data_IF_198729806359
#
_entry.id   IF_198729806359
#
_cell.length_a   1.000
_cell.length_b   1.000
_cell.length_c   1.000
_cell.angle_alpha   90.00
_cell.angle_beta   90.00
_cell.angle_gamma   90.00
#
_symmetry.space_group_name_H-M   'P 1'
#
loop_
_entity.id
_entity.type
_entity.pdbx_description
1 polymer ?
#
# COMPACT_ATOMS: atom_id res chain seq x y z
N UNK A 1 -15.75 -47.10 -62.00
CA UNK A 1 -14.65 -46.13 -61.53
C UNK A 1 -14.55 -45.17 -61.31
N UNK A 2 -14.50 -44.22 -60.13
CA UNK A 2 -14.60 -42.66 -60.18
C UNK A 2 -12.95 -42.46 -59.91
N UNK A 3 -12.64 -41.77 -60.54
CA UNK A 3 -10.93 -40.87 -60.53
C UNK A 3 -11.55 -39.85 -59.56
N UNK A 4 -11.07 -39.92 -58.13
CA UNK A 4 -10.51 -38.61 -57.48
C UNK A 4 -9.58 -37.75 -57.42
N UNK A 5 -10.01 -37.38 -57.98
CA UNK A 5 -9.05 -36.31 -58.48
C UNK A 5 -8.49 -35.24 -57.11
N UNK A 6 -7.01 -35.34 -56.62
CA UNK A 6 -6.98 -35.04 -55.57
C UNK A 6 -5.60 -33.42 -55.77
N UNK A 7 -6.96 -32.20 -55.86
CA UNK A 7 -6.14 -30.73 -55.72
C UNK A 7 -4.93 -30.32 -55.09
N UNK A 8 -4.21 -29.36 -55.44
CA UNK A 8 -2.96 -28.82 -54.76
C UNK A 8 -3.53 -27.87 -53.49
N UNK A 9 -2.77 -28.77 -52.95
CA UNK A 9 -2.98 -28.04 -51.30
C UNK A 9 -2.44 -26.73 -51.37
N UNK A 10 -3.05 -25.80 -51.27
CA UNK A 10 -2.69 -24.32 -50.94
C UNK A 10 -1.80 -24.55 -49.76
N UNK A 11 -0.93 -24.04 -49.53
CA UNK A 11 0.32 -23.19 -48.41
C UNK A 11 -0.39 -21.70 -47.54
N UNK A 12 -0.84 -22.32 -46.36
CA UNK A 12 -1.00 -20.91 -45.90
C UNK A 12 -0.24 -19.52 -45.82
N UNK A 13 -0.87 -18.85 -46.40
CA UNK A 13 0.28 -17.29 -46.15
C UNK A 13 1.09 -17.49 -45.14
N UNK A 14 2.58 -17.29 -45.33
CA UNK A 14 3.36 -17.21 -44.44
C UNK A 14 3.30 -16.02 -43.57
N UNK A 15 2.39 -16.08 -42.48
CA UNK A 15 2.02 -14.85 -41.38
C UNK A 15 3.41 -14.37 -40.85
N UNK A 16 3.91 -13.11 -41.75
CA UNK A 16 5.41 -12.18 -41.33
C UNK A 16 4.93 -12.16 -39.72
N UNK A 17 5.52 -12.70 -38.95
CA UNK A 17 5.39 -12.38 -37.48
C UNK A 17 6.31 -11.39 -37.28
N UNK A 18 5.67 -9.89 -37.11
CA UNK A 18 6.67 -8.94 -36.57
C UNK A 18 7.20 -9.05 -35.61
N UNK A 19 8.68 -8.80 -34.98
CA UNK A 19 8.95 -9.03 -34.24
C UNK A 19 8.16 -8.37 -32.77
N UNK A 20 7.57 -8.93 -32.18
CA UNK A 20 7.03 -8.29 -30.83
C UNK A 20 8.02 -7.54 -30.24
N UNK A 21 8.27 -6.23 -30.13
CA UNK A 21 9.04 -5.47 -29.15
C UNK A 21 9.03 -5.87 -27.94
N UNK A 22 9.83 -6.68 -27.28
CA UNK A 22 10.05 -7.16 -26.21
C UNK A 22 10.18 -6.02 -24.84
N UNK A 23 10.64 -4.66 -25.67
CA UNK A 23 11.06 -3.48 -24.69
C UNK A 23 9.79 -3.04 -23.94
N UNK A 24 8.46 -2.85 -24.86
CA UNK A 24 7.23 -2.16 -24.36
C UNK A 24 6.51 -2.80 -23.04
N UNK A 25 6.93 -3.91 -22.71
CA UNK A 25 6.53 -4.84 -21.44
C UNK A 25 7.25 -4.73 -20.49
N UNK A 26 8.50 -4.58 -20.53
CA UNK A 26 9.34 -4.45 -18.87
C UNK A 26 9.37 -3.35 -18.58
N UNK A 27 9.34 -2.19 -19.20
CA UNK A 27 8.64 -0.81 -18.62
C UNK A 27 7.65 -0.94 -17.32
N UNK A 28 6.31 -1.31 -17.80
CA UNK A 28 5.41 -1.61 -17.70
C UNK A 28 5.07 -1.97 -16.08
N UNK A 29 5.73 -3.02 -16.11
CA UNK A 29 5.90 -4.05 -15.15
C UNK A 29 6.79 -3.52 -13.81
N UNK A 30 7.90 -2.72 -14.17
CA UNK A 30 8.95 -2.10 -13.22
C UNK A 30 8.07 -0.85 -12.73
N UNK A 31 7.57 0.41 -13.17
CA UNK A 31 6.54 0.87 -12.79
C UNK A 31 5.26 0.60 -11.89
N UNK A 32 5.23 -0.90 -12.48
CA UNK A 32 3.77 -1.10 -11.64
C UNK A 32 4.44 -1.71 -9.80
N UNK A 33 5.25 -2.30 -10.24
CA UNK A 33 6.40 -3.06 -8.72
C UNK A 33 6.91 -1.31 -8.09
N UNK A 34 7.03 -0.82 -8.76
CA UNK A 34 7.64 0.47 -7.58
C UNK A 34 6.48 1.48 -6.70
N UNK A 35 5.24 1.47 -7.70
CA UNK A 35 4.21 2.10 -7.10
C UNK A 35 3.68 1.01 -6.20
N UNK A 36 3.48 -0.38 -6.11
CA UNK A 36 2.75 -1.12 -5.17
C UNK A 36 3.81 -1.11 -3.89
N UNK A 37 5.43 -1.31 -4.28
CA UNK A 37 6.66 -0.66 -2.97
C UNK A 37 5.94 0.39 -2.19
N UNK A 38 5.60 1.60 -2.94
CA UNK A 38 5.13 3.10 -2.44
C UNK A 38 4.00 2.74 -1.79
N UNK A 39 3.04 2.37 -1.91
CA UNK A 39 1.77 1.74 -1.59
C UNK A 39 1.98 0.65 -0.02
N UNK A 40 2.48 -0.20 0.05
CA UNK A 40 3.11 -1.07 0.66
C UNK A 40 3.91 -0.20 1.80
N UNK A 41 5.01 0.55 1.70
CA UNK A 41 6.05 1.44 2.74
C UNK A 41 4.77 2.22 3.52
N UNK A 42 3.77 2.93 2.62
CA UNK A 42 2.74 3.78 2.89
C UNK A 42 1.89 3.64 3.93
N UNK A 43 1.41 2.23 3.58
CA UNK A 43 0.74 1.45 4.40
C UNK A 43 1.20 0.90 6.18
N UNK A 44 2.75 0.38 5.42
CA UNK A 44 3.62 -0.06 6.69
C UNK A 44 3.84 0.96 7.64
N UNK A 45 4.34 2.31 7.09
CA UNK A 45 4.17 3.66 8.04
C UNK A 45 2.77 4.17 8.81
N UNK A 46 1.93 4.02 7.90
CA UNK A 46 0.16 4.02 9.43
C UNK A 46 0.10 2.84 9.76
N UNK A 47 0.39 1.74 9.91
CA UNK A 47 0.23 0.63 10.97
C UNK A 47 1.67 0.81 11.77
N UNK A 48 3.00 1.25 11.21
CA UNK A 48 3.83 0.99 12.54
C UNK A 48 3.10 2.99 13.32
N UNK A 49 2.91 3.67 12.34
CA UNK A 49 2.91 5.29 13.23
C UNK A 49 1.71 5.30 14.46
N UNK A 50 0.80 4.56 14.33
CA UNK A 50 -0.41 4.33 14.50
C UNK A 50 -1.43 3.26 15.15
N UNK A 51 -1.27 2.26 14.09
CA UNK A 51 -1.71 0.85 14.50
C UNK A 51 -1.06 -0.12 15.77
N UNK A 52 -0.21 -0.08 15.69
CA UNK A 52 0.79 -0.80 16.35
C UNK A 52 0.50 -0.31 18.02
N UNK A 53 1.05 1.13 17.98
CA UNK A 53 0.52 2.01 19.52
C UNK A 53 -0.67 1.82 19.75
N UNK A 54 -1.46 2.10 19.40
CA UNK A 54 -3.28 1.36 19.67
C UNK A 54 -3.44 0.14 19.59
N UNK A 55 -3.00 -0.95 19.33
CA UNK A 55 -3.33 -2.11 19.48
C UNK A 55 -2.36 -2.62 21.01
N UNK A 56 -0.89 -2.34 21.18
CA UNK A 56 -0.59 -2.09 22.04
C UNK A 56 -1.45 -1.67 23.65
N UNK A 57 -1.83 -0.45 23.41
CA UNK A 57 -2.18 0.06 24.51
C UNK A 57 -4.00 -0.53 24.60
N UNK A 58 -4.70 -1.02 23.46
CA UNK A 58 -5.74 -2.38 23.36
C UNK A 58 -5.36 -3.63 24.51
N UNK A 59 -4.19 -4.12 24.45
CA UNK A 59 -3.68 -5.18 24.33
C UNK A 59 -3.59 -4.96 25.92
N UNK A 60 -2.62 -4.50 26.36
CA UNK A 60 -2.31 -3.43 27.78
C UNK A 60 -3.55 -3.24 28.54
N UNK A 61 -4.43 -2.86 28.26
CA UNK A 61 -5.48 -2.38 29.06
C UNK A 61 -6.69 -3.67 28.82
N UNK A 62 -6.53 -4.72 28.35
CA UNK A 62 -7.95 -5.53 27.78
C UNK A 62 -8.67 -4.83 27.46
N UNK A 63 -8.89 -3.98 26.74
CA UNK A 63 -10.10 -3.31 26.40
C UNK A 63 -10.20 -3.20 24.56
N UNK A 64 -10.66 -4.11 23.83
CA UNK A 64 -10.78 -3.99 22.34
C UNK A 64 -11.80 -2.95 21.72
N UNK A 65 -12.77 -2.67 22.51
CA UNK A 65 -13.47 -2.05 22.80
C UNK A 65 -13.69 -0.68 22.23
N UNK A 66 -12.09 -0.04 22.93
CA UNK A 66 -11.02 1.06 22.88
C UNK A 66 -10.63 1.46 21.40
N UNK A 67 -10.95 0.60 21.01
CA UNK A 67 -10.07 0.88 19.36
C UNK A 67 -11.66 1.63 18.72
N UNK A 68 -12.88 1.43 18.85
CA UNK A 68 -13.27 2.62 18.52
C UNK A 68 -13.46 4.11 18.48
N UNK A 69 -12.80 4.07 19.81
CA UNK A 69 -12.98 5.49 20.73
C UNK A 69 -11.45 5.60 21.50
N UNK A 70 -10.64 5.84 20.64
CA UNK A 70 -9.02 6.06 21.58
C UNK A 70 -9.11 7.42 22.26
N UNK A 71 -8.69 7.29 23.77
CA UNK A 71 -8.47 8.55 24.27
C UNK A 71 -7.78 8.18 25.56
N UNK A 72 -7.02 8.86 26.01
CA UNK A 72 -6.34 9.42 27.37
C UNK A 72 -6.34 8.11 28.25
N UNK A 73 -7.96 8.71 28.51
CA UNK A 73 -8.96 8.23 29.66
C UNK A 73 -8.72 7.06 29.83
N UNK A 74 -8.95 5.88 28.29
CA UNK A 74 -8.64 4.72 28.43
C UNK A 74 -7.80 3.90 27.94
N UNK A 75 -7.15 4.48 27.41
CA UNK A 75 -5.71 4.02 26.97
C UNK A 75 -4.17 4.31 27.58
N UNK A 76 -4.76 5.61 28.34
CA UNK A 76 -3.36 5.96 28.30
C UNK A 76 -2.80 6.75 27.70
N UNK A 77 -1.61 7.25 27.99
CA UNK A 77 -0.32 7.88 27.44
C UNK A 77 -0.11 7.41 26.29
N UNK A 78 -0.17 7.37 25.33
CA UNK A 78 0.33 6.92 24.16
C UNK A 78 2.16 6.27 24.31
N UNK A 79 3.05 7.17 24.92
CA UNK A 79 4.23 7.55 24.87
C UNK A 79 4.90 6.49 26.12
N UNK A 80 4.00 6.11 27.04
CA UNK A 80 4.51 4.70 27.76
C UNK A 80 4.50 3.94 27.04
N UNK A 81 3.70 3.61 25.91
CA UNK A 81 3.64 2.07 25.28
C UNK A 81 5.06 2.17 23.58
N UNK A 82 5.79 3.40 24.05
CA UNK A 82 7.15 3.68 23.31
C UNK A 82 8.21 3.13 23.53
N UNK A 83 8.87 2.05 23.36
CA UNK A 83 10.25 2.44 23.55
C UNK A 83 10.74 3.10 24.15
N UNK A 84 10.93 3.27 25.70
CA UNK A 84 11.94 4.80 26.50
C UNK A 84 13.15 4.86 25.44
N UNK A 85 13.54 5.96 25.56
CA UNK A 85 14.51 6.31 24.90
C UNK A 85 15.85 6.36 25.81
N UNK A 86 16.69 5.45 24.85
CA UNK A 86 17.50 6.07 25.94
C UNK A 86 19.15 6.09 25.23
N UNK A 87 20.52 6.75 26.03
CA UNK A 87 21.38 6.61 24.91
C UNK A 87 21.55 5.46 24.20
N UNK A 88 21.82 4.41 23.71
CA UNK A 88 21.78 3.61 22.57
C UNK A 88 20.71 3.89 22.12
N UNK A 89 19.26 4.38 22.09
CA UNK A 89 18.53 4.57 21.14
C UNK A 89 19.12 5.93 19.61
N UNK A 90 20.07 6.64 20.51
CA UNK A 90 20.15 7.25 19.45
C UNK A 90 21.13 6.92 18.00
N UNK A 91 21.79 5.59 18.58
CA UNK A 91 22.91 5.21 17.68
C UNK A 91 21.61 3.77 17.16
N UNK A 92 20.67 3.54 17.05
CA UNK A 92 19.50 2.83 16.49
C UNK A 92 18.57 3.17 15.78
N UNK A 93 18.93 2.74 14.24
CA UNK A 93 18.16 2.68 12.96
C UNK A 93 16.67 3.13 13.33
N UNK A 94 16.44 1.25 13.99
CA UNK A 94 14.82 1.22 13.73
C UNK A 94 14.04 2.11 15.02
N UNK A 95 14.85 2.73 15.86
CA UNK A 95 13.82 3.95 17.08
C UNK A 95 13.66 4.66 15.68
N UNK A 96 14.33 5.07 14.83
CA UNK A 96 14.52 6.48 13.93
C UNK A 96 13.32 6.13 13.05
N UNK A 97 13.35 4.73 12.22
CA UNK A 97 12.17 4.50 11.47
C UNK A 97 10.67 4.85 12.12
N UNK A 98 10.91 4.05 13.47
CA UNK A 98 9.40 4.27 14.47
C UNK A 98 9.04 5.26 14.70
N UNK A 99 9.96 6.55 15.08
CA UNK A 99 10.02 7.73 15.11
C UNK A 99 9.18 8.56 14.25
N UNK A 100 9.73 8.17 12.78
CA UNK A 100 9.79 8.65 11.88
C UNK A 100 8.37 8.50 11.07
N UNK A 101 7.91 7.21 11.18
CA UNK A 101 6.53 6.59 11.12
C UNK A 101 5.96 7.43 12.05
N UNK A 102 6.15 7.47 13.20
CA UNK A 102 4.52 8.20 14.43
C UNK A 102 4.76 9.98 13.77
N UNK A 103 6.06 10.26 13.37
CA UNK A 103 5.72 11.57 13.28
C UNK A 103 5.26 11.97 11.91
N UNK A 104 4.82 10.95 10.83
CA UNK A 104 4.10 11.29 9.66
C UNK A 104 2.70 11.05 10.17
N UNK A 105 2.79 10.10 10.80
CA UNK A 105 1.35 10.21 10.92
C UNK A 105 0.78 11.04 11.63
N UNK A 106 1.40 11.49 12.92
CA UNK A 106 0.88 12.67 14.03
C UNK A 106 1.03 14.03 13.03
N UNK A 107 1.71 14.57 12.20
CA UNK A 107 1.72 15.57 11.32
C UNK A 107 0.71 15.73 9.82
N UNK A 108 0.13 14.16 10.09
CA UNK A 108 -1.07 13.81 8.67
C UNK A 108 0.07 14.25 7.10
N UNK A 109 1.47 14.11 7.09
CA UNK A 109 1.99 13.62 6.15
C UNK A 109 1.86 12.48 5.45
N UNK A 110 0.97 11.81 6.13
CA UNK A 110 0.69 10.41 5.79
C UNK A 110 -0.65 10.47 4.61
N UNK A 111 -1.26 11.74 4.81
CA UNK A 111 -2.54 12.14 4.05
C UNK A 111 -1.99 12.59 2.66
N UNK A 112 -1.42 13.30 2.72
CA UNK A 112 -1.04 13.83 0.83
C UNK A 112 -0.47 12.39 0.16
N UNK A 113 0.57 11.95 0.87
CA UNK A 113 1.42 10.86 0.50
C UNK A 113 -0.05 9.41 0.04
N UNK A 114 -0.35 9.37 1.32
CA UNK A 114 -1.99 8.69 0.76
C UNK A 114 -2.53 8.90 -0.72
N UNK A 115 -2.92 10.06 -1.05
CA UNK A 115 -4.00 10.79 -2.16
C UNK A 115 -2.73 10.33 -2.85
N UNK A 116 -1.32 10.88 -3.09
CA UNK A 116 -0.06 10.50 -4.28
C UNK A 116 -0.20 8.72 -4.92
N UNK A 117 -0.17 8.50 -3.66
CA UNK A 117 -0.09 6.30 -3.63
C UNK A 117 -1.31 6.26 -4.06
N UNK A 118 -2.31 6.25 -4.22
CA UNK A 118 -3.92 6.08 -4.27
C UNK A 118 -3.56 6.37 -6.10
N UNK A 119 -3.79 7.45 -6.44
CA UNK A 119 -3.63 8.44 -7.46
C UNK A 119 -2.69 7.52 -8.34
N UNK A 120 -1.28 7.27 -8.19
CA UNK A 120 -0.51 6.36 -8.95
C UNK A 120 -0.74 4.87 -9.00
N UNK A 121 -1.36 4.31 -8.30
CA UNK A 121 -2.15 3.00 -7.97
C UNK A 121 -3.09 2.98 -9.33
N UNK A 122 -4.17 4.10 -8.91
CA UNK A 122 -5.48 4.03 -10.47
C UNK A 122 -4.87 4.32 -11.58
N UNK A 123 -3.81 4.64 -12.32
CA UNK A 123 -3.59 5.32 -13.39
C UNK A 123 -3.21 4.46 -14.42
N UNK A 124 -2.29 2.96 -13.76
CA UNK A 124 -1.91 1.72 -14.60
C UNK A 124 -3.24 0.83 -14.35
N UNK A 125 -4.20 1.09 -13.42
CA UNK A 125 -5.55 0.18 -13.45
C UNK A 125 -6.57 0.83 -14.64
N UNK A 126 -6.51 1.73 -14.89
CA UNK A 126 -7.12 2.75 -15.94
C UNK A 126 -6.66 2.38 -16.97
N UNK A 127 -5.32 2.55 -17.17
CA UNK A 127 -5.02 2.16 -18.64
C UNK A 127 -4.11 1.39 -19.26
N UNK A 128 -3.40 0.36 -18.61
CA UNK A 128 -3.08 -0.94 -18.74
C UNK A 128 -3.44 -2.42 -18.04
N UNK A 129 -5.17 -2.55 -17.24
CA UNK A 129 -5.37 -2.94 -17.00
C UNK A 129 -5.82 -4.80 -17.98
N UNK A 130 -5.02 -4.67 -19.21
CA UNK A 130 -5.06 -5.94 -19.69
C UNK A 130 -3.62 -6.50 -19.69
N UNK A 131 -2.44 -5.55 -19.60
CA UNK A 131 -0.94 -5.95 -19.82
C UNK A 131 -0.93 -6.26 -18.24
N UNK A 132 -1.48 -6.49 -16.95
CA UNK A 132 -0.94 -6.81 -15.62
C UNK A 132 -1.45 -7.95 -15.88
N UNK A 133 -0.69 -9.00 -14.80
CA UNK A 133 -1.08 -10.36 -14.76
C UNK A 133 -1.80 -10.00 -13.42
N UNK A 134 -2.89 -10.73 -13.46
CA UNK A 134 -3.94 -11.08 -12.30
C UNK A 134 -3.70 -10.88 -11.15
N UNK A 135 -2.60 -11.28 -10.98
CA UNK A 135 -1.68 -11.36 -9.73
C UNK A 135 -1.07 -9.60 -9.09
N UNK A 136 -0.51 -9.11 -10.30
CA UNK A 136 0.01 -7.84 -10.04
C UNK A 136 -1.70 -6.73 -10.01
N UNK A 137 -2.46 -7.18 -10.69
CA UNK A 137 -3.70 -6.23 -10.70
C UNK A 137 -4.55 -6.64 -9.67
N UNK A 138 -4.09 -7.55 -8.75
CA UNK A 138 -4.98 -7.94 -7.15
C UNK A 138 -4.31 -7.06 -6.28
N UNK A 139 -3.24 -7.23 -6.18
CA UNK A 139 -1.97 -6.94 -5.17
C UNK A 139 -2.14 -4.95 -5.49
N UNK A 140 -2.24 -4.38 -6.77
CA UNK A 140 -2.19 -3.17 -7.16
C UNK A 140 -3.76 -2.39 -6.55
N UNK A 141 -4.68 -3.16 -6.88
CA UNK A 141 -6.39 -2.72 -6.64
C UNK A 141 -6.32 -3.04 -4.86
N UNK A 142 -5.59 -4.07 -4.12
CA UNK A 142 -5.19 -3.54 -2.53
C UNK A 142 -4.85 -2.52 -1.99
N UNK A 143 -3.22 -2.31 -2.55
CA UNK A 143 -2.58 -1.28 -2.47
C UNK A 143 -3.28 0.26 -2.68
N UNK A 144 -4.03 0.32 -3.59
CA UNK A 144 -4.67 1.52 -4.12
C UNK A 144 -5.90 2.31 -3.18
N UNK A 145 -6.41 0.54 -2.71
CA UNK A 145 -7.46 0.70 -1.69
C UNK A 145 -7.44 1.26 -0.29
N UNK A 146 -6.18 0.42 0.39
CA UNK A 146 -5.29 0.90 1.53
C UNK A 146 -4.86 2.17 1.49
N UNK A 147 -4.00 2.91 0.57
CA UNK A 147 -3.82 4.09 0.44
C UNK A 147 -4.42 5.07 -0.19
N UNK A 148 -5.96 5.00 -0.34
CA UNK A 148 -7.22 5.29 -0.46
C UNK A 148 -7.62 5.47 0.98
N UNK A 149 -7.95 4.82 1.61
CA UNK A 149 -8.47 4.46 3.03
C UNK A 149 -7.77 5.17 4.21
N UNK A 150 -6.67 4.93 4.01
CA UNK A 150 -5.62 5.97 5.17
C UNK A 150 -5.94 7.40 5.12
N UNK A 151 -5.83 8.23 4.29
CA UNK A 151 -6.42 9.44 4.35
C UNK A 151 -8.00 9.73 4.43
N UNK A 152 -8.94 8.70 4.04
CA UNK A 152 -10.48 9.07 4.33
C UNK A 152 -10.63 8.99 5.60
N UNK A 153 -9.71 7.78 6.59
CA UNK A 153 -9.70 7.29 7.54
C UNK A 153 -9.11 8.54 8.85
N UNK A 154 -8.17 9.30 8.13
CA UNK A 154 -7.48 10.35 9.14
C UNK A 154 -8.29 11.67 8.93
N UNK A 155 -8.74 12.35 7.75
CA UNK A 155 -9.79 13.01 8.03
C UNK A 155 -10.95 13.20 8.49
N UNK A 156 -11.62 11.70 8.85
CA UNK A 156 -12.97 11.46 9.94
C UNK A 156 -12.42 11.77 11.38
N UNK A 157 -13.46 12.37 11.56
CA UNK A 157 -13.40 12.73 13.84
C UNK A 157 -12.65 11.44 14.66
N UNK A 158 -12.82 10.27 14.18
CA UNK A 158 -11.57 9.11 14.30
C UNK A 158 -10.39 9.32 13.84
N UNK A 159 -9.94 10.03 12.96
CA UNK A 159 -8.73 10.13 12.67
C UNK A 159 -8.05 11.58 13.40
N UNK A 160 -8.86 12.57 13.85
CA UNK A 160 -8.53 13.59 14.39
C UNK A 160 -8.52 13.14 15.91
N UNK A 161 -9.28 12.59 16.61
CA UNK A 161 -8.80 12.09 17.95
C UNK A 161 -7.77 10.81 17.68
N UNK A 162 -7.34 9.85 16.71
CA UNK A 162 -6.43 8.95 16.99
C UNK A 162 -5.50 9.98 17.16
N UNK A 163 -4.92 11.00 16.16
CA UNK A 163 -4.01 12.08 16.62
C UNK A 163 -3.80 12.88 17.52
N UNK A 164 -5.31 13.25 17.90
CA UNK A 164 -4.99 13.70 19.22
C UNK A 164 -4.41 12.79 20.46
N UNK A 165 -4.58 11.60 20.31
CA UNK A 165 -4.58 10.57 21.28
C UNK A 165 -3.16 10.59 21.20
N UNK A 166 -2.49 10.51 20.02
CA UNK A 166 -1.18 10.36 19.75
C UNK A 166 -0.20 11.47 19.89
N UNK A 167 -1.10 12.29 20.17
CA UNK A 167 -0.12 13.57 20.44
C UNK A 167 0.05 13.40 22.36
N UNK A 168 -0.76 13.94 22.72
CA UNK A 168 -0.69 13.15 24.33
C UNK A 168 0.09 12.32 25.08
#
# INVERSE_FOLDING_TARGET
>A
MAVYDKGPRGRPPCRSVAPMDGRATTGTLRSARIILWLQFALVAVFVVGAVLPLLSAAIGTGDPAGLADPGLERYGDPKDRMPVPGPDSVYNPLWWIVLACYAAVLTGAVIPLGVLAAAAGAYPLARHHRDLTRRVRAWLVAGTLASAAIPLLLVTPYGAQLRLWLRD
#
